data_IF_254785892814
#
_entry.id   IF_254785892814
#
_cell.length_a   1.000
_cell.length_b   1.000
_cell.length_c   1.000
_cell.angle_alpha   90.00
_cell.angle_beta   90.00
_cell.angle_gamma   90.00
#
_symmetry.space_group_name_H-M   'P 1'
#
loop_
_entity.id
_entity.type
_entity.pdbx_description
1 polymer ?
#
# COMPACT_ATOMS: atom_id res chain seq x y z
N UNK A 1 -18.80 14.09 -9.10
CA UNK A 1 -17.42 13.04 -9.34
C UNK A 1 -17.89 11.51 -8.81
N UNK A 2 -17.80 11.19 -7.71
CA UNK A 2 -18.47 10.16 -6.67
C UNK A 2 -18.85 8.99 -7.57
N UNK A 3 -20.30 9.49 -7.92
CA UNK A 3 -21.39 8.44 -8.64
C UNK A 3 -20.56 7.92 -10.48
N UNK A 4 -19.68 8.74 -10.58
CA UNK A 4 -18.84 7.89 -11.97
C UNK A 4 -18.19 6.73 -10.97
N UNK A 5 -16.87 7.48 -10.56
CA UNK A 5 -16.18 5.98 -9.88
C UNK A 5 -16.85 5.08 -8.98
N UNK A 6 -17.76 5.20 -8.52
CA UNK A 6 -18.65 4.19 -7.43
C UNK A 6 -19.19 3.27 -8.90
N UNK A 7 -19.70 3.96 -10.45
CA UNK A 7 -20.22 2.73 -11.32
C UNK A 7 -19.43 2.28 -11.87
N UNK A 8 -18.09 2.95 -11.82
CA UNK A 8 -16.94 2.27 -12.22
C UNK A 8 -16.36 0.63 -11.42
N UNK A 9 -16.49 1.25 -10.14
CA UNK A 9 -16.55 -0.09 -9.03
C UNK A 9 -17.19 -0.81 -9.35
N UNK A 10 -18.75 -0.38 -9.24
CA UNK A 10 -19.64 -1.54 -9.22
C UNK A 10 -19.99 -2.59 -10.62
N UNK A 11 -19.25 -1.60 -11.89
CA UNK A 11 -19.39 -2.40 -13.00
C UNK A 11 -17.94 -3.24 -13.59
N UNK A 12 -16.80 -2.89 -12.90
CA UNK A 12 -15.60 -3.74 -12.61
C UNK A 12 -15.90 -5.26 -12.96
N UNK A 13 -15.07 -6.16 -14.03
CA UNK A 13 -15.40 -6.93 -14.43
C UNK A 13 -14.83 -8.48 -13.43
N UNK A 14 -13.36 -8.24 -13.07
CA UNK A 14 -13.15 -8.84 -11.55
C UNK A 14 -13.25 -8.53 -10.05
N UNK A 15 -14.02 -8.74 -9.91
CA UNK A 15 -13.51 -8.02 -8.13
C UNK A 15 -12.82 -9.61 -7.21
N UNK A 16 -11.79 -9.61 -7.92
CA UNK A 16 -11.30 -10.92 -6.67
C UNK A 16 -10.27 -10.58 -5.70
N UNK A 17 -10.85 -9.09 -5.35
CA UNK A 17 -10.45 -8.77 -3.65
C UNK A 17 -10.23 -9.74 -2.98
N UNK A 18 -11.51 -10.17 -2.40
CA UNK A 18 -11.55 -11.49 -1.24
C UNK A 18 -10.83 -12.82 -1.74
N UNK A 19 -10.37 -12.88 -2.30
CA UNK A 19 -9.98 -14.39 -3.39
C UNK A 19 -8.03 -14.08 -3.51
N UNK A 20 -7.64 -12.33 -3.46
CA UNK A 20 -6.67 -12.11 -3.71
C UNK A 20 -5.80 -12.32 -2.51
N UNK A 21 -3.95 -12.49 -3.02
CA UNK A 21 -2.96 -13.13 -2.06
C UNK A 21 -3.02 -11.87 -0.50
N UNK A 22 -3.12 -10.59 -0.94
CA UNK A 22 -3.25 -9.44 -0.27
C UNK A 22 -4.12 -9.99 1.03
N UNK A 23 -5.63 -10.29 0.57
CA UNK A 23 -7.02 -10.39 1.36
C UNK A 23 -6.58 -11.49 2.44
N UNK A 24 -6.26 -12.47 1.46
CA UNK A 24 -5.82 -14.09 2.41
C UNK A 24 -4.48 -13.53 3.40
N UNK A 25 -3.35 -12.86 2.95
CA UNK A 25 -2.65 -12.89 4.68
C UNK A 25 -2.76 -11.70 5.23
N UNK A 26 -4.18 -10.73 4.76
CA UNK A 26 -4.60 -9.64 6.10
C UNK A 26 -5.80 -10.83 6.81
N UNK A 27 -6.40 -11.61 6.63
CA UNK A 27 -7.45 -12.49 7.23
C UNK A 27 -6.57 -13.05 8.24
N UNK A 28 -5.23 -13.66 7.75
CA UNK A 28 -4.01 -14.64 8.65
C UNK A 28 -4.15 -14.29 9.66
N UNK A 29 -3.59 -12.63 9.76
CA UNK A 29 -2.93 -12.09 10.73
C UNK A 29 -3.48 -10.75 11.01
N UNK A 30 -4.99 -10.64 10.75
CA UNK A 30 -5.76 -9.36 11.25
C UNK A 30 -5.13 -9.22 12.54
N UNK A 31 -5.86 -9.86 13.76
CA UNK A 31 -5.64 -9.94 14.72
C UNK A 31 -4.44 -9.49 15.44
N UNK A 32 -3.01 -9.44 14.96
CA UNK A 32 -1.93 -8.56 15.11
C UNK A 32 -2.39 -7.17 15.70
N UNK A 33 -3.54 -6.84 14.45
CA UNK A 33 -3.60 -4.76 14.96
C UNK A 33 -4.62 -5.04 15.91
N UNK A 34 -5.46 -5.95 16.69
CA UNK A 34 -6.08 -5.77 17.93
C UNK A 34 -5.11 -5.25 19.37
N UNK A 35 -3.69 -5.21 19.91
CA UNK A 35 -2.76 -5.15 20.29
C UNK A 35 -2.57 -3.69 20.48
N UNK A 36 -3.14 -2.85 19.15
CA UNK A 36 -2.72 -1.89 18.81
C UNK A 36 -3.77 -0.54 19.19
N UNK A 37 -4.31 0.05 19.92
CA UNK A 37 -5.49 0.98 19.63
C UNK A 37 -5.53 1.55 18.87
N UNK A 38 -4.42 2.57 18.41
CA UNK A 38 -4.20 3.01 16.92
C UNK A 38 -4.53 2.30 15.60
N UNK A 39 -4.31 1.00 15.75
CA UNK A 39 -4.45 0.37 14.37
C UNK A 39 -5.72 -0.78 14.67
N UNK A 40 -6.56 -0.67 15.67
CA UNK A 40 -7.75 -1.53 15.74
C UNK A 40 -8.39 -1.63 14.58
N UNK A 41 -8.55 0.17 14.01
CA UNK A 41 -10.27 0.02 13.18
C UNK A 41 -9.96 -1.17 12.39
N UNK A 42 -8.13 -0.70 11.98
CA UNK A 42 -7.70 -2.02 10.77
C UNK A 42 -7.94 -3.16 10.72
N UNK A 43 -7.97 -3.66 11.99
CA UNK A 43 -8.32 -5.18 12.29
C UNK A 43 -9.80 -6.07 11.51
N UNK A 44 -10.56 -4.75 11.17
CA UNK A 44 -12.33 -5.01 10.56
C UNK A 44 -12.47 -4.62 9.08
N UNK A 45 -10.75 -4.34 8.84
CA UNK A 45 -10.92 -3.71 7.55
C UNK A 45 -11.48 -4.77 5.87
N UNK A 46 -12.74 -3.54 5.14
CA UNK A 46 -13.25 -4.56 4.79
C UNK A 46 -13.01 -4.29 2.68
N UNK A 47 -12.71 -2.92 2.95
CA UNK A 47 -12.14 -2.23 1.80
C UNK A 47 -10.99 -2.66 1.53
N UNK A 48 -10.80 -2.64 0.14
CA UNK A 48 -9.17 -2.76 -0.69
C UNK A 48 -7.89 -2.26 0.06
N UNK A 49 -8.19 -0.75 -0.63
CA UNK A 49 -7.03 0.22 0.17
C UNK A 49 -6.87 0.22 1.99
N UNK A 50 -7.57 -0.23 2.46
CA UNK A 50 -7.30 -0.38 4.08
C UNK A 50 -6.76 -1.91 4.17
N UNK A 51 -6.94 -2.64 3.33
CA UNK A 51 -5.99 -4.00 3.72
C UNK A 51 -4.91 -4.09 3.50
N UNK A 52 -4.66 -3.40 2.40
CA UNK A 52 -3.11 -2.43 1.92
C UNK A 52 -2.73 -2.21 3.14
N UNK A 53 -3.24 -1.06 3.75
CA UNK A 53 -2.52 -0.69 4.55
C UNK A 53 -2.33 -1.32 5.47
N UNK A 54 -3.18 -1.86 6.21
CA UNK A 54 -3.45 -3.27 7.33
C UNK A 54 -2.16 -4.14 6.88
N UNK A 55 -1.90 -4.71 6.12
CA UNK A 55 -0.89 -5.42 5.09
C UNK A 55 0.55 -4.84 5.84
N UNK A 56 1.04 -3.49 5.56
CA UNK A 56 2.28 -2.35 5.77
C UNK A 56 2.31 -2.98 7.33
N UNK A 57 1.34 -2.80 8.26
CA UNK A 57 1.41 -2.61 9.70
C UNK A 57 1.77 -4.05 9.95
N UNK A 58 1.11 -5.01 9.86
CA UNK A 58 1.13 -6.34 9.56
C UNK A 58 2.39 -6.80 9.37
N UNK A 59 2.85 -6.78 8.37
CA UNK A 59 4.33 -6.79 7.53
C UNK A 59 5.63 -6.17 8.36
N UNK A 60 5.29 -5.11 8.94
CA UNK A 60 6.34 -4.47 9.73
C UNK A 60 6.33 -4.93 11.28
N UNK A 61 4.92 -5.37 12.06
CA UNK A 61 5.46 -6.50 13.23
C UNK A 61 6.21 -7.77 13.05
N UNK A 62 5.74 -8.38 11.87
CA UNK A 62 6.02 -9.79 11.51
C UNK A 62 7.91 -9.46 11.12
N UNK A 63 8.28 -7.86 10.27
CA UNK A 63 9.41 -7.79 10.63
C UNK A 63 10.24 -7.83 11.88
N UNK A 64 9.87 -7.34 12.49
CA UNK A 64 10.34 -6.67 14.26
C UNK A 64 10.82 -8.09 14.32
N UNK A 65 9.50 -8.56 14.67
CA UNK A 65 9.69 -10.26 15.73
C UNK A 65 10.72 -11.37 14.94
N UNK A 66 11.30 -10.95 13.39
CA UNK A 66 11.76 -11.86 12.58
C UNK A 66 13.23 -11.30 12.83
N UNK A 67 13.52 -10.23 12.69
CA UNK A 67 14.66 -9.34 12.96
C UNK A 67 15.67 -9.69 14.52
N UNK A 68 14.48 -9.24 15.37
CA UNK A 68 14.55 -10.01 16.73
C UNK A 68 15.29 -11.37 17.05
N UNK A 69 14.41 -12.35 16.46
CA UNK A 69 14.81 -14.14 16.14
C UNK A 69 15.96 -13.93 15.56
N UNK A 70 16.57 -13.54 14.49
CA UNK A 70 17.64 -13.74 14.16
C UNK A 70 19.01 -13.17 15.08
N UNK A 71 18.43 -11.37 15.74
CA UNK A 71 19.68 -11.38 16.36
C UNK A 71 19.51 -12.59 17.45
N UNK A 72 18.80 -13.02 18.27
CA UNK A 72 19.32 -13.77 19.19
C UNK A 72 19.52 -15.25 18.96
N UNK A 73 19.06 -16.24 17.22
CA UNK A 73 19.84 -17.13 16.89
C UNK A 73 21.14 -16.76 16.78
N UNK A 74 21.63 -15.37 16.20
CA UNK A 74 23.30 -14.80 16.20
C UNK A 74 24.07 -15.11 17.92
N UNK A 75 23.50 -14.76 18.26
CA UNK A 75 24.17 -15.20 19.93
C UNK A 75 24.19 -16.39 20.25
N UNK A 76 23.52 -17.15 20.14
CA UNK A 76 23.30 -18.59 20.51
C UNK A 76 24.14 -19.64 19.88
N UNK A 77 24.40 -18.49 18.56
CA UNK A 77 25.41 -19.16 17.39
C UNK A 77 26.89 -19.07 17.42
N UNK A 78 27.22 -17.65 18.22
CA UNK A 78 28.38 -17.18 18.97
C UNK A 78 29.08 -17.99 19.92
N UNK A 79 28.11 -18.05 20.68
CA UNK A 79 28.39 -18.85 22.68
C UNK A 79 29.28 -20.42 21.76
N UNK A 80 28.33 -20.99 20.44
CA UNK A 80 28.93 -22.28 20.05
C UNK A 80 30.09 -22.49 19.23
N UNK A 81 30.70 -21.38 18.42
CA UNK A 81 31.31 -20.88 17.84
C UNK A 81 32.76 -20.02 18.72
N UNK A 82 33.26 -20.87 18.90
CA UNK A 82 34.27 -19.84 19.39
C UNK A 82 35.06 -18.93 18.71
N UNK A 83 34.87 -18.15 17.60
CA UNK A 83 35.20 -17.35 16.97
C UNK A 83 35.49 -15.68 17.54
N UNK A 84 36.57 -15.16 16.88
CA UNK A 84 37.05 -14.00 17.78
C UNK A 84 36.31 -12.96 16.28
N UNK A 85 35.45 -13.19 15.89
CA UNK A 85 34.67 -11.78 14.63
C UNK A 85 33.82 -11.24 15.84
N UNK A 86 34.02 -9.60 15.55
CA UNK A 86 33.65 -9.00 16.39
C UNK A 86 31.83 -8.39 15.45
N UNK A 87 31.51 -7.43 15.82
CA UNK A 87 30.09 -7.29 15.27
C UNK A 87 30.00 -7.25 13.53
N UNK A 88 30.67 -7.81 13.11
CA UNK A 88 30.83 -8.07 11.67
C UNK A 88 30.32 -9.21 11.33
N UNK A 89 30.13 -10.18 11.90
CA UNK A 89 29.74 -11.55 12.11
C UNK A 89 28.32 -11.63 12.13
N UNK A 90 27.98 -11.06 13.13
CA UNK A 90 26.54 -10.56 13.74
C UNK A 90 25.63 -9.84 12.71
N UNK A 91 26.24 -8.73 12.36
CA UNK A 91 25.68 -7.78 10.89
C UNK A 91 25.49 -8.78 9.83
N UNK A 92 26.38 -9.85 9.40
CA UNK A 92 26.08 -10.54 8.11
C UNK A 92 25.31 -11.51 8.05
N UNK A 93 25.42 -12.19 9.69
CA UNK A 93 24.45 -13.50 10.02
C UNK A 93 23.04 -12.83 10.02
N UNK A 94 22.72 -11.93 10.62
CA UNK A 94 21.30 -11.08 10.42
C UNK A 94 21.18 -11.14 9.44
N UNK A 95 22.14 -10.11 8.36
CA UNK A 95 21.06 -10.31 7.04
C UNK A 95 21.15 -10.91 6.27
N UNK A 96 21.94 -12.15 6.30
CA UNK A 96 21.25 -13.34 5.51
C UNK A 96 19.97 -13.82 5.99
N UNK A 97 19.39 -13.74 7.00
CA UNK A 97 18.10 -14.20 7.79
C UNK A 97 17.19 -13.02 7.00
N UNK A 98 17.15 -11.94 7.06
CA UNK A 98 16.26 -10.82 6.60
C UNK A 98 16.29 -10.53 5.42
N UNK A 99 17.20 -10.97 4.01
CA UNK A 99 16.93 -10.77 3.03
C UNK A 99 15.74 -10.84 2.10
N UNK A 100 14.62 -11.33 2.64
CA UNK A 100 13.68 -11.55 1.84
C UNK A 100 13.00 -10.32 2.69
N UNK A 101 12.87 -10.10 3.56
CA UNK A 101 12.03 -8.96 4.38
C UNK A 101 11.73 -7.71 3.71
N UNK A 102 10.51 -7.59 3.50
CA UNK A 102 10.20 -6.47 2.79
C UNK A 102 10.31 -4.99 3.74
N UNK A 103 11.22 -3.97 3.13
CA UNK A 103 11.21 -3.00 3.73
C UNK A 103 11.05 -1.81 2.45
N UNK A 104 10.94 -0.68 3.08
CA UNK A 104 11.18 0.60 2.38
C UNK A 104 12.75 1.44 2.50
N UNK A 105 12.69 2.57 1.44
CA UNK A 105 14.22 3.05 1.20
C UNK A 105 13.75 4.71 1.93
N UNK A 106 14.40 4.70 2.67
CA UNK A 106 14.12 5.99 2.93
C UNK A 106 15.32 7.24 3.93
N UNK A 107 16.10 8.06 3.19
CA UNK A 107 17.15 9.25 3.50
C UNK A 107 18.16 7.87 3.15
N UNK A 108 18.57 6.95 1.87
CA UNK A 108 19.48 6.04 1.83
C UNK A 108 19.42 4.80 2.65
N UNK A 109 18.47 4.75 4.12
CA UNK A 109 18.47 3.89 4.95
C UNK A 109 17.06 2.71 4.55
N UNK A 110 17.49 1.70 4.60
CA UNK A 110 15.88 0.18 4.61
C UNK A 110 15.10 0.37 6.06
N UNK A 111 14.53 0.71 5.80
CA UNK A 111 13.02 0.43 7.13
C UNK A 111 12.21 -0.51 6.44
N UNK A 112 12.50 -1.38 7.85
CA UNK A 112 11.91 -2.72 8.27
C UNK A 112 10.80 -2.82 9.12
N UNK A 113 10.93 -1.81 9.36
CA UNK A 113 9.93 -1.79 10.91
C UNK A 113 9.28 -0.27 10.63
N UNK A 114 8.25 0.35 9.79
CA UNK A 114 7.87 1.38 9.69
C UNK A 114 6.97 1.91 10.79
N UNK A 115 6.49 0.96 11.66
CA UNK A 115 5.55 1.53 12.81
C UNK A 115 6.54 2.50 13.30
N UNK A 116 8.03 2.53 13.89
CA UNK A 116 8.46 3.19 14.29
C UNK A 116 9.14 4.12 13.26
N UNK A 117 9.88 5.25 14.20
CA UNK A 117 10.64 6.25 13.43
C UNK A 117 11.63 5.66 12.95
N UNK A 118 12.30 6.84 12.22
CA UNK A 118 13.83 6.72 11.98
C UNK A 118 14.85 5.83 12.77
N UNK A 119 14.77 6.88 13.40
CA UNK A 119 15.80 6.17 14.35
C UNK A 119 15.83 5.29 15.20
N UNK A 120 15.38 4.75 15.43
CA UNK A 120 14.32 2.91 15.99
C UNK A 120 14.71 2.32 14.98
N UNK A 121 14.03 2.90 13.71
CA UNK A 121 14.65 1.81 12.37
C UNK A 121 16.12 1.26 11.85
N UNK A 122 17.04 2.73 12.42
CA UNK A 122 18.35 2.19 12.36
C UNK A 122 18.98 1.08 13.32
N UNK A 123 18.24 1.00 14.23
CA UNK A 123 18.52 -0.20 15.23
C UNK A 123 17.91 -1.41 14.41
N UNK A 124 16.78 -1.64 13.70
CA UNK A 124 16.19 -2.47 12.93
C UNK A 124 16.94 -2.50 11.57
N UNK A 125 18.07 -2.04 10.92
CA UNK A 125 18.65 -1.96 10.06
C UNK A 125 19.99 -1.86 9.92
N UNK A 126 20.57 -1.50 10.81
CA UNK A 126 22.56 -1.23 10.85
C UNK A 126 23.04 -1.41 12.13
N UNK A 127 22.14 -0.95 13.29
CA UNK A 127 22.52 -1.23 14.82
C UNK A 127 22.11 -2.12 15.22
N UNK A 128 21.78 -3.70 14.95
CA UNK A 128 21.11 -4.96 15.63
C UNK A 128 21.48 -5.09 17.14
N UNK A 129 22.80 -4.97 17.20
CA UNK A 129 23.06 -5.34 18.36
C UNK A 129 22.81 -4.61 20.08
N UNK A 130 22.61 -3.40 19.10
CA UNK A 130 21.96 -2.44 20.13
C UNK A 130 20.70 -2.97 20.61
N UNK A 131 19.80 -4.02 20.42
CA UNK A 131 18.48 -4.87 20.82
C UNK A 131 18.94 -5.61 21.98
N UNK A 132 20.00 -5.78 22.56
CA UNK A 132 20.96 -6.49 23.24
C UNK A 132 21.02 -6.26 24.62
N UNK A 133 21.19 -4.80 24.85
CA UNK A 133 21.32 -3.52 25.67
C UNK A 133 20.38 -2.82 25.98
N UNK A 134 20.38 -1.91 27.52
CA UNK A 134 19.52 -0.89 27.59
C UNK A 134 20.01 0.30 26.83
N UNK A 135 19.29 1.19 26.61
CA UNK A 135 17.59 1.41 27.18
C UNK A 135 16.97 0.44 25.75
N UNK A 136 17.46 -0.20 25.19
CA UNK A 136 17.02 -0.59 23.73
C UNK A 136 16.50 -2.00 23.67
N UNK A 137 16.51 -3.05 24.60
CA UNK A 137 16.35 -4.70 25.16
C UNK A 137 15.00 -3.65 25.50
N UNK A 138 14.12 -2.92 25.51
CA UNK A 138 12.97 -2.85 26.10
C UNK A 138 11.60 -2.47 24.95
N UNK A 139 12.49 -2.32 24.22
CA UNK A 139 11.59 -2.42 21.95
C UNK A 139 11.56 -4.34 21.53
N UNK A 140 12.08 -4.57 22.60
CA UNK A 140 11.50 -6.80 22.57
C UNK A 140 10.47 -6.51 23.20
N UNK A 141 9.81 -6.13 24.26
CA UNK A 141 8.75 -6.16 25.23
C UNK A 141 7.64 -5.11 25.64
N UNK A 142 8.17 -3.96 25.18
CA UNK A 142 7.95 -2.66 25.97
C UNK A 142 7.80 -1.58 24.89
N UNK A 143 7.41 -1.76 23.50
CA UNK A 143 7.19 -0.87 22.14
C UNK A 143 6.30 -0.17 21.79
N UNK A 144 4.78 -0.20 22.52
CA UNK A 144 3.35 -0.36 21.80
C UNK A 144 3.72 1.34 21.86
N UNK A 145 3.96 2.57 23.05
CA UNK A 145 4.10 3.65 23.20
C UNK A 145 4.84 4.73 21.96
N UNK A 146 6.12 3.27 21.21
CA UNK A 146 6.86 3.98 20.26
C UNK A 146 6.33 4.10 19.31
N UNK A 147 5.09 3.04 19.21
CA UNK A 147 4.52 2.83 17.23
C UNK A 147 3.52 4.81 16.92
N UNK A 148 3.99 4.94 15.84
CA UNK A 148 3.55 5.47 15.06
C UNK A 148 2.61 5.63 13.50
N UNK A 149 1.86 5.92 13.50
CA UNK A 149 1.18 5.95 12.23
C UNK A 149 2.54 5.99 10.78
N UNK A 150 2.59 4.75 10.23
CA UNK A 150 3.80 4.63 9.68
C UNK A 150 3.10 5.49 7.86
N UNK A 151 1.76 6.01 7.66
CA UNK A 151 1.51 6.86 6.44
C UNK A 151 1.87 7.97 6.58
N UNK A 152 1.72 8.28 7.68
CA UNK A 152 2.17 9.68 8.29
C UNK A 152 3.30 10.40 8.09
N UNK A 153 4.57 9.17 8.96
CA UNK A 153 5.46 9.04 8.99
C UNK A 153 6.64 9.32 7.70
N UNK A 154 5.92 8.01 6.97
CA UNK A 154 6.71 7.87 5.64
C UNK A 154 6.23 8.43 4.34
N UNK A 155 4.96 8.97 4.49
CA UNK A 155 4.08 9.13 3.51
C UNK A 155 4.58 8.52 1.95
N UNK A 156 4.49 8.95 0.42
CA UNK A 156 4.71 7.88 -0.21
C UNK A 156 5.63 6.40 -0.49
N UNK A 157 7.01 7.08 0.40
CA UNK A 157 7.59 5.94 0.63
C UNK A 157 7.39 4.72 0.62
N UNK A 158 6.66 4.49 1.65
CA UNK A 158 6.07 3.49 1.92
C UNK A 158 5.23 2.19 1.09
N UNK A 159 4.06 3.00 0.00
CA UNK A 159 3.32 2.96 -1.26
C UNK A 159 4.35 2.18 -2.42
N UNK A 160 5.42 3.09 -2.73
CA UNK A 160 6.51 2.49 -3.56
C UNK A 160 7.28 1.46 -2.97
N UNK A 161 7.31 1.40 -1.85
CA UNK A 161 8.10 -0.09 -1.32
C UNK A 161 7.93 -1.27 -1.65
N UNK A 162 8.68 -2.72 -0.99
CA UNK A 162 8.82 -3.80 -1.41
C UNK A 162 7.27 -4.44 -0.03
N UNK A 163 6.60 -3.28 1.20
CA UNK A 163 5.41 -3.39 1.58
C UNK A 163 4.35 -3.48 0.61
N UNK A 164 4.20 -3.04 -0.18
CA UNK A 164 3.11 -3.13 -1.25
C UNK A 164 3.09 -3.66 -2.16
N UNK A 165 2.58 -4.30 -3.41
CA UNK A 165 2.07 -4.36 -4.73
C UNK A 165 2.02 -3.55 -5.70
N UNK A 166 2.01 -2.25 -5.32
CA UNK A 166 1.66 -1.12 -5.89
C UNK A 166 2.49 -0.31 -7.09
N UNK A 167 2.35 -0.15 -8.35
CA UNK A 167 3.26 0.36 -9.24
C UNK A 167 2.99 1.79 -9.52
N UNK A 168 4.16 3.13 -9.49
CA UNK A 168 3.69 4.70 -9.33
C UNK A 168 3.56 4.79 -10.79
N UNK A 169 2.30 5.44 -11.08
CA UNK A 169 1.95 6.20 -12.70
C UNK A 169 2.56 7.45 -12.29
N UNK A 170 2.42 7.97 -11.48
CA UNK A 170 2.83 9.64 -11.59
C UNK A 170 2.74 10.36 -9.62
N UNK A 171 3.08 11.10 -9.19
CA UNK A 171 3.74 11.76 -8.15
C UNK A 171 4.05 13.63 -8.13
N UNK A 172 3.25 14.28 -7.54
CA UNK A 172 3.24 15.36 -7.49
C UNK A 172 3.63 15.49 -5.59
N UNK A 173 3.90 16.61 -4.77
CA UNK A 173 3.95 17.21 -3.67
C UNK A 173 2.70 16.81 -2.67
N UNK A 174 1.47 16.52 -3.45
CA UNK A 174 0.00 16.72 -2.69
C UNK A 174 -0.49 15.16 -2.99
N UNK A 175 -0.06 14.51 -3.94
CA UNK A 175 -0.98 12.99 -4.54
C UNK A 175 0.64 12.33 -4.97
N UNK A 176 -0.16 10.83 -5.01
CA UNK A 176 0.50 10.04 -5.45
C UNK A 176 -0.42 9.09 -6.27
N UNK A 177 -0.21 8.77 -7.62
CA UNK A 177 -1.18 8.03 -8.45
C UNK A 177 -0.32 6.26 -8.57
N UNK A 178 -1.18 5.55 -8.23
CA UNK A 178 -0.89 3.86 -7.56
C UNK A 178 -1.72 3.39 -8.87
N UNK A 179 -0.94 1.98 -9.44
CA UNK A 179 -1.84 0.72 -9.96
C UNK A 179 -1.41 -0.55 -9.17
N UNK A 180 -2.87 -1.13 -9.05
CA UNK A 180 -2.70 -2.33 -8.55
C UNK A 180 -2.72 -3.43 -9.86
N UNK A 181 -2.03 -4.28 -10.16
CA UNK A 181 -2.89 -5.24 -11.08
C UNK A 181 -3.65 -6.41 -10.91
N UNK A 182 -3.62 -6.90 -9.51
CA UNK A 182 -4.71 -7.76 -8.78
C UNK A 182 -6.24 -7.52 -9.28
N UNK A 183 -6.13 -5.74 -8.78
CA UNK A 183 -7.16 -5.16 -8.31
C UNK A 183 -7.91 -4.56 -9.51
N UNK A 184 -6.83 -4.02 -10.58
CA UNK A 184 -6.96 -3.39 -11.94
C UNK A 184 -7.72 -2.34 -11.43
N UNK A 185 -6.85 -1.03 -10.51
CA UNK A 185 -7.32 -0.28 -9.61
C UNK A 185 -6.48 0.63 -9.95
N UNK A 186 -6.89 2.13 -10.50
CA UNK A 186 -5.97 3.82 -10.05
C UNK A 186 -6.06 3.59 -8.51
N UNK A 187 -5.37 3.73 -7.73
CA UNK A 187 -5.30 4.72 -6.18
C UNK A 187 -4.78 5.74 -6.27
N UNK A 188 -5.38 6.72 -5.71
CA UNK A 188 -5.07 8.17 -5.68
C UNK A 188 -5.10 8.48 -4.20
N UNK A 189 -3.36 8.14 -3.69
CA UNK A 189 -3.21 8.29 -2.22
C UNK A 189 -2.50 10.24 -1.86
N UNK A 190 -3.52 10.49 -0.40
CA UNK A 190 -2.95 12.28 -0.67
C UNK A 190 -1.65 12.26 0.04
N UNK A 191 -1.09 13.77 0.23
CA UNK A 191 0.96 13.73 0.99
C UNK A 191 0.07 12.75 2.62
N UNK A 192 -1.05 12.94 3.12
CA UNK A 192 -1.40 12.46 4.71
C UNK A 192 -1.16 10.31 4.51
N UNK A 193 -1.01 9.89 3.21
CA UNK A 193 -1.15 8.52 2.85
C UNK A 193 -2.60 8.01 3.38
N UNK A 194 -3.55 8.60 2.41
CA UNK A 194 -5.14 8.18 2.61
C UNK A 194 -6.03 8.43 1.24
N UNK A 195 -6.43 7.56 0.78
CA UNK A 195 -6.96 7.26 -0.47
C UNK A 195 -8.06 8.42 -0.69
N UNK A 196 -8.16 9.07 -1.55
CA UNK A 196 -8.37 10.26 -1.66
C UNK A 196 -9.88 9.67 -3.14
N UNK A 197 -9.37 9.22 -3.66
CA UNK A 197 -10.39 8.56 -4.55
C UNK A 197 -9.62 6.95 -5.35
N UNK A 198 -10.51 5.99 -5.89
CA UNK A 198 -9.46 5.29 -6.44
C UNK A 198 -10.36 4.98 -8.18
N UNK A 199 -10.10 4.72 -9.43
CA UNK A 199 -10.58 4.26 -10.93
C UNK A 199 -10.48 3.07 -11.09
N UNK A 200 -11.38 2.19 -10.61
CA UNK A 200 -11.50 0.99 -11.49
C UNK A 200 -11.34 0.82 -12.85
N UNK A 201 -10.80 0.05 -13.00
CA UNK A 201 -10.54 -0.42 -14.53
C UNK A 201 -11.14 -1.88 -15.35
N UNK A 202 -11.16 -2.14 -16.43
CA UNK A 202 -12.12 -3.34 -17.03
C UNK A 202 -13.17 -3.88 -16.70
N UNK A 203 -13.88 -2.91 -16.79
CA UNK A 203 -15.82 -3.44 -16.73
C UNK A 203 -15.97 -4.57 -17.69
N UNK A 204 -17.02 -5.41 -16.91
CA UNK A 204 -17.70 -6.21 -17.44
C UNK A 204 -17.73 -6.55 -18.61
N UNK A 205 -18.06 -5.39 -19.65
CA UNK A 205 -18.16 -5.81 -21.08
C UNK A 205 -17.22 -5.48 -21.94
N UNK A 206 -16.19 -5.54 -21.26
CA UNK A 206 -14.84 -6.19 -21.84
C UNK A 206 -14.28 -7.18 -21.52
N UNK A 207 -14.59 -7.96 -23.19
CA UNK A 207 -14.31 -9.40 -23.35
C UNK A 207 -13.03 -9.66 -22.79
N UNK A 208 -11.53 -9.35 -23.66
CA UNK A 208 -10.37 -9.82 -22.75
C UNK A 208 -9.48 -8.40 -22.51
N UNK A 209 -9.62 -7.72 -21.29
CA UNK A 209 -8.32 -6.80 -21.07
C UNK A 209 -7.41 -6.37 -21.39
N UNK A 210 -7.00 -6.07 -22.17
CA UNK A 210 -5.56 -6.06 -22.21
C UNK A 210 -4.50 -4.93 -21.82
N UNK A 211 -3.47 -5.65 -21.25
CA UNK A 211 -2.41 -5.24 -20.24
C UNK A 211 -0.85 -4.54 -21.07
N UNK A 212 -0.80 -5.22 -22.89
CA UNK A 212 -0.38 -4.34 -23.30
C UNK A 212 0.09 -2.77 -22.92
N UNK A 213 1.44 -2.09 -23.00
CA UNK A 213 1.70 -0.99 -22.76
C UNK A 213 0.34 -0.53 -21.39
N UNK A 214 0.34 -1.07 -20.34
CA UNK A 214 -1.09 -0.88 -19.38
C UNK A 214 -0.58 0.72 -18.73
N UNK A 215 1.20 1.28 -18.76
CA UNK A 215 1.03 2.07 -17.67
C UNK A 215 1.31 3.18 -18.44
N UNK A 216 1.50 2.89 -20.31
CA UNK A 216 1.91 4.09 -20.61
C UNK A 216 -0.14 4.78 -21.30
N UNK A 217 -0.77 3.92 -21.09
CA UNK A 217 -2.37 4.26 -21.55
C UNK A 217 -2.90 4.11 -20.04
N UNK A 218 -2.21 4.44 -19.03
CA UNK A 218 -2.94 5.12 -17.58
C UNK A 218 -2.36 6.34 -17.48
N UNK A 219 -1.43 6.65 -18.00
CA UNK A 219 -0.44 8.34 -17.69
C UNK A 219 -1.65 9.24 -18.28
N UNK A 220 -2.39 9.06 -19.33
CA UNK A 220 -3.58 10.31 -20.08
C UNK A 220 -4.53 10.26 -18.83
N UNK A 221 -5.10 9.17 -18.46
CA UNK A 221 -6.03 9.16 -17.27
C UNK A 221 -5.87 9.96 -16.16
N UNK A 222 -4.37 9.94 -15.45
CA UNK A 222 -3.95 10.33 -14.41
C UNK A 222 -3.92 11.53 -14.54
N UNK A 223 -3.31 11.91 -15.69
CA UNK A 223 -2.97 13.63 -15.86
C UNK A 223 -4.40 14.24 -16.05
N UNK A 224 -5.58 13.39 -16.96
CA UNK A 224 -6.66 14.22 -17.23
C UNK A 224 -7.19 13.99 -15.09
N UNK A 225 -7.39 13.09 -14.66
CA UNK A 225 -7.69 13.27 -12.88
C UNK A 225 -6.88 14.89 -12.16
N UNK A 226 -5.46 14.42 -12.48
CA UNK A 226 -5.14 15.91 -11.61
C UNK A 226 -5.48 17.15 -12.51
N UNK A 227 -5.60 17.37 -13.20
CA UNK A 227 -5.68 18.45 -14.16
C UNK A 227 -7.28 18.49 -13.53
N UNK A 228 -8.08 18.14 -13.27
CA UNK A 228 -9.58 18.42 -13.07
C UNK A 228 -10.38 18.06 -13.92
N UNK A 229 -10.00 17.78 -15.14
CA UNK A 229 -10.45 17.96 -16.48
C UNK A 229 -11.55 16.21 -16.62
N UNK A 230 -12.47 16.26 -16.09
CA UNK A 230 -13.65 15.04 -16.25
C UNK A 230 -13.40 14.17 -17.45
N UNK A 231 -14.09 15.30 -18.82
CA UNK A 231 -14.27 14.96 -20.21
C UNK A 231 -13.23 14.36 -20.77
N UNK A 232 -12.16 14.83 -20.45
CA UNK A 232 -11.04 14.32 -20.92
C UNK A 232 -10.62 12.98 -19.92
N UNK A 233 -10.93 12.84 -19.05
CA UNK A 233 -10.62 11.47 -18.19
C UNK A 233 -11.66 10.14 -18.52
N UNK A 234 -13.02 10.67 -18.92
CA UNK A 234 -13.92 9.88 -19.27
C UNK A 234 -13.35 9.57 -20.89
N UNK A 235 -13.03 10.58 -21.47
CA UNK A 235 -12.26 10.09 -23.01
C UNK A 235 -10.93 9.20 -22.90
N UNK A 236 -10.51 9.44 -22.46
CA UNK A 236 -9.17 9.06 -21.79
C UNK A 236 -9.17 7.33 -21.74
N UNK A 237 -9.96 7.10 -20.54
CA UNK A 237 -10.60 5.75 -20.16
C UNK A 237 -10.93 4.62 -21.63
N UNK A 238 -11.81 5.13 -22.58
CA UNK A 238 -12.43 4.69 -23.02
C UNK A 238 -11.27 4.32 -24.60
N UNK A 239 -10.58 5.27 -25.39
CA UNK A 239 -9.62 5.65 -25.87
C UNK A 239 -8.35 4.71 -25.85
N UNK A 240 -7.91 4.94 -24.42
CA UNK A 240 -7.18 4.05 -24.16
C UNK A 240 -7.56 2.48 -23.73
N UNK A 241 -8.78 1.69 -24.31
CA UNK A 241 -9.44 0.88 -23.98
C UNK A 241 -9.33 0.24 -22.20
N UNK A 242 -9.15 1.32 -21.35
CA UNK A 242 -9.19 0.54 -20.08
C UNK A 242 -10.80 0.47 -19.46
N UNK A 243 -11.76 1.12 -20.15
CA UNK A 243 -13.38 1.03 -20.20
C UNK A 243 -13.78 1.04 -20.95
N UNK A 244 -15.20 0.42 -21.68
CA UNK A 244 -16.04 -0.04 -23.05
C UNK A 244 -16.61 1.72 -22.43
N UNK A 245 -16.54 1.80 -24.36
CA UNK A 245 -17.39 2.74 -25.05
C UNK A 245 -19.14 2.64 -24.05
N UNK A 246 -19.37 1.46 -24.04
CA UNK A 246 -20.96 1.19 -23.87
C UNK A 246 -20.97 1.71 -22.16
N UNK A 247 -20.07 1.72 -21.31
CA UNK A 247 -20.43 1.69 -19.59
C UNK A 247 -20.27 3.21 -19.85
N UNK A 248 -19.11 3.89 -20.95
CA UNK A 248 -19.36 5.68 -20.60
C UNK A 248 -20.52 6.08 -21.37
N UNK A 249 -20.99 5.76 -22.77
CA UNK A 249 -22.40 6.23 -23.17
C UNK A 249 -23.90 6.05 -22.47
N UNK A 250 -23.56 4.78 -21.41
CA UNK A 250 -24.48 4.60 -20.16
C UNK A 250 -24.42 5.35 -19.04
N UNK A 251 -23.17 6.10 -18.79
CA UNK A 251 -23.08 7.72 -18.20
C UNK A 251 -23.44 8.49 -18.16
N UNK A 252 -22.78 8.41 -19.84
CA UNK A 252 -23.71 9.82 -20.14
C UNK A 252 -24.63 9.98 -20.59
N UNK A 253 -25.71 9.09 -21.07
CA UNK A 253 -27.57 9.05 -21.06
C UNK A 253 -27.89 9.51 -19.61
N UNK A 254 -27.19 8.83 -18.61
CA UNK A 254 -27.71 8.82 -17.26
C UNK A 254 -27.58 10.48 -16.85
N UNK A 255 -26.54 11.15 -16.69
CA UNK A 255 -26.01 12.33 -16.52
C UNK A 255 -27.21 13.54 -17.48
N UNK A 256 -27.43 13.59 -18.94
CA UNK A 256 -28.44 14.45 -19.46
C UNK A 256 -29.60 14.08 -18.93
N UNK A 257 -30.26 12.74 -18.73
CA UNK A 257 -31.69 12.43 -18.37
C UNK A 257 -32.04 13.20 -17.09
N UNK A 258 -30.77 13.21 -16.21
CA UNK A 258 -30.71 13.85 -14.82
C UNK A 258 -30.79 15.59 -14.71
N UNK A 259 -30.51 16.24 -15.90
CA UNK A 259 -30.10 17.83 -16.09
C UNK A 259 -31.40 18.04 -16.84
N UNK A 260 -32.00 17.20 -17.50
CA UNK A 260 -33.07 17.19 -18.23
C UNK A 260 -34.22 17.27 -17.25
N UNK A 261 -34.39 16.59 -15.96
CA UNK A 261 -35.40 16.28 -14.91
C UNK A 261 -35.14 17.73 -14.37
N UNK A 262 -33.75 18.30 -14.24
CA UNK A 262 -33.99 19.02 -13.30
C UNK A 262 -34.45 20.38 -13.92
N UNK A 263 -34.09 20.87 -14.82
CA UNK A 263 -34.62 22.22 -15.73
C UNK A 263 -36.24 22.07 -15.74
N UNK A 264 -37.10 20.91 -15.50
CA UNK A 264 -38.61 20.49 -15.55
C UNK A 264 -39.18 20.59 -14.54
N UNK A 265 -38.51 21.02 -13.44
CA UNK A 265 -38.66 21.19 -11.96
C UNK A 265 -38.42 22.83 -11.61
N UNK A 266 -37.85 23.72 -12.21
CA UNK A 266 -37.53 25.15 -12.08
C UNK A 266 -38.41 25.99 -12.61
N UNK A 267 -38.95 25.23 -14.09
CA UNK A 267 -39.98 25.63 -14.98
C UNK A 267 -41.27 25.42 -14.28
#
# INVERSE_FOLDING_TARGET
>A
MMKVFETLTKKQKNKNFKSSKEYRFFTKNRLMLDAFPMYRFLSSARRDFDVIRANVIIRSLINKKKIEEAVFLALSTKKTFKEKEGSAFLIKFIREKIVNLPFAVVNNMRVYVPIFNLTINKIYSEDFEKLLVEPYSHLLHKFETLVLDPFENYHFALYESLFTNFIKIYEDELLIALFHYDFQTIYFVNKQGRLQTKIALFDKFIKRPDFHHLLSRLEPVVKAYVNFDKKGLLNALVEQELISSRLIERLRRKEQTFRSFLRHKIE
#
